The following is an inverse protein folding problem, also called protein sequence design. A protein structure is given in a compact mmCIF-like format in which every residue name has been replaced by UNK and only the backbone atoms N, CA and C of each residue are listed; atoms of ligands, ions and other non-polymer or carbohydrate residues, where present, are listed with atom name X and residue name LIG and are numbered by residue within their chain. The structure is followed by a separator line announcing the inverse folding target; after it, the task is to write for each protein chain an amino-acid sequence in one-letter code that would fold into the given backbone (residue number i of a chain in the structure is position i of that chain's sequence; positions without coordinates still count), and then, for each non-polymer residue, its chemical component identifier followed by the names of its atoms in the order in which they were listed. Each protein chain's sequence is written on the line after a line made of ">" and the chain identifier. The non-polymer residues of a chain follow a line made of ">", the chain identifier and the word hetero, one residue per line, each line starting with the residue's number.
data_IF_676756244588
#
_entry.id   IF_676756244588
#
_cell.length_a   1.000
_cell.length_b   1.000
_cell.length_c   1.000
_cell.angle_alpha   90.00
_cell.angle_beta   90.00
_cell.angle_gamma   90.00
#
_symmetry.space_group_name_H-M   'P 1'
#
loop_
_entity.id
_entity.type
_entity.pdbx_description
1 polymer ?
#
# COMPACT_ATOMS: atom_id res chain seq x y z
N UNK A 1 9.75 9.82 9.14
CA UNK A 1 9.48 8.84 8.52
C UNK A 1 10.33 7.86 8.34
N UNK A 2 11.63 7.91 7.85
CA UNK A 2 12.86 6.49 7.76
C UNK A 2 13.08 5.88 9.04
N UNK A 3 13.21 6.51 10.20
CA UNK A 3 13.25 5.16 11.44
C UNK A 3 12.24 4.89 12.32
N UNK A 4 10.77 4.78 11.12
CA UNK A 4 9.50 4.26 11.92
C UNK A 4 9.64 3.23 10.26
N UNK A 5 9.47 3.54 9.75
CA UNK A 5 9.15 2.37 8.13
C UNK A 5 10.08 1.64 7.65
N UNK A 6 11.51 1.63 8.02
CA UNK A 6 12.89 1.12 7.56
C UNK A 6 12.27 -0.49 9.29
N UNK A 7 12.24 0.14 10.22
CA UNK A 7 12.16 -1.38 10.98
C UNK A 7 11.07 -2.25 11.44
N UNK A 8 10.06 -1.42 10.47
CA UNK A 8 8.47 -2.19 10.46
C UNK A 8 8.59 -2.85 9.30
N UNK A 9 9.13 -2.61 7.96
CA UNK A 9 9.34 -2.83 6.81
C UNK A 9 10.65 -4.18 6.54
N UNK A 10 11.30 -3.64 7.40
CA UNK A 10 12.93 -4.94 7.95
C UNK A 10 12.04 -5.81 8.75
N UNK A 11 11.49 -5.71 9.76
CA UNK A 11 10.72 -6.89 10.10
C UNK A 11 9.88 -8.13 9.21
N UNK A 12 9.57 -7.53 9.03
CA UNK A 12 8.21 -8.18 7.86
C UNK A 12 9.20 -9.10 6.54
N UNK A 13 10.49 -8.14 6.30
CA UNK A 13 11.43 -8.96 5.28
C UNK A 13 11.87 -10.38 6.09
N UNK A 14 12.32 -10.00 7.24
CA UNK A 14 13.49 -10.75 8.34
C UNK A 14 12.11 -11.83 8.59
N UNK A 15 10.86 -11.77 8.88
CA UNK A 15 10.22 -12.77 9.14
C UNK A 15 9.61 -13.23 7.98
N UNK A 16 10.02 -12.75 6.22
CA UNK A 16 9.75 -13.40 5.36
C UNK A 16 11.21 -13.92 4.56
N UNK A 17 12.01 -14.18 5.20
CA UNK A 17 13.18 -14.60 5.24
C UNK A 17 13.37 -16.08 6.31
N UNK A 18 13.07 -15.65 7.33
CA UNK A 18 12.64 -16.95 8.37
C UNK A 18 11.46 -17.87 7.76
N UNK A 19 10.41 -17.55 7.42
CA UNK A 19 9.43 -18.31 6.80
C UNK A 19 9.55 -19.56 5.44
N UNK A 20 10.36 -18.43 4.65
CA UNK A 20 11.30 -19.02 3.58
C UNK A 20 12.50 -20.57 4.06
N UNK A 21 13.46 -20.12 5.15
CA UNK A 21 13.91 -20.66 5.60
C UNK A 21 13.53 -21.80 6.41
N UNK A 22 12.51 -21.77 6.93
CA UNK A 22 11.50 -22.94 7.62
C UNK A 22 10.60 -23.85 6.57
N UNK A 23 10.61 -22.97 5.36
CA UNK A 23 9.92 -24.35 4.17
C UNK A 23 11.05 -25.19 3.17
N UNK A 24 12.38 -24.51 3.78
CA UNK A 24 12.88 -25.59 3.13
C UNK A 24 13.90 -26.12 3.67
N UNK A 25 13.50 -26.22 5.18
CA UNK A 25 13.83 -27.16 6.17
C UNK A 25 15.37 -27.22 6.35
N UNK A 26 15.73 -25.87 6.46
CA UNK A 26 17.40 -24.75 6.43
C UNK A 26 17.70 -24.80 8.18
N UNK A 27 16.42 -24.65 8.98
CA UNK A 27 16.84 -24.24 10.38
C UNK A 27 15.55 -24.68 11.24
N UNK A 28 15.31 -25.36 12.83
CA UNK A 28 14.55 -25.02 13.17
C UNK A 28 13.64 -24.12 13.86
N UNK A 29 12.77 -23.47 12.71
CA UNK A 29 12.04 -22.23 13.42
C UNK A 29 10.78 -22.74 13.61
N UNK A 30 10.00 -21.83 14.30
CA UNK A 30 8.41 -22.24 14.86
C UNK A 30 7.11 -22.28 14.02
N UNK A 31 6.41 -23.30 13.63
CA UNK A 31 4.93 -22.84 12.91
C UNK A 31 4.81 -21.73 12.86
N UNK A 32 4.66 -20.33 13.57
CA UNK A 32 3.30 -19.74 14.01
C UNK A 32 5.04 -18.32 12.88
N UNK A 33 5.86 -19.03 12.69
CA UNK A 33 6.84 -17.60 12.05
C UNK A 33 5.73 -17.28 10.29
N UNK A 34 5.63 -18.31 9.66
CA UNK A 34 4.61 -17.68 8.41
C UNK A 34 3.59 -17.12 8.79
N UNK A 35 2.79 -17.51 9.90
CA UNK A 35 1.64 -16.46 9.80
C UNK A 35 1.90 -14.75 10.71
N UNK A 36 2.66 -15.18 11.62
CA UNK A 36 3.04 -13.52 11.80
C UNK A 36 3.70 -12.62 11.04
N UNK A 37 4.44 -13.62 9.13
CA UNK A 37 5.13 -12.62 8.37
C UNK A 37 3.34 -12.42 8.14
N UNK A 38 2.52 -12.85 7.63
CA UNK A 38 1.59 -12.53 7.05
C UNK A 38 0.82 -11.44 7.88
N UNK A 39 0.47 -11.86 8.98
CA UNK A 39 0.06 -10.81 9.86
C UNK A 39 0.59 -9.48 9.81
N UNK A 40 2.20 -9.79 10.00
CA UNK A 40 2.93 -7.71 9.97
C UNK A 40 2.84 -7.79 8.55
N UNK A 41 2.93 -8.13 7.56
CA UNK A 41 2.42 -7.93 6.29
C UNK A 41 1.08 -6.66 6.20
N UNK A 42 0.07 -7.46 6.80
CA UNK A 42 -1.18 -7.02 6.80
C UNK A 42 -1.56 -5.26 7.77
N UNK A 43 -0.67 -5.36 8.60
CA UNK A 43 -0.20 -4.15 9.48
C UNK A 43 0.38 -3.04 8.63
N UNK A 44 1.66 -3.63 7.87
CA UNK A 44 2.49 -2.66 6.82
C UNK A 44 1.44 -2.11 6.33
N UNK A 45 0.55 -2.99 5.41
CA UNK A 45 -0.13 -2.25 3.93
C UNK A 45 -1.65 -1.71 4.09
N UNK A 46 -2.15 -1.94 5.48
CA UNK A 46 -2.80 -0.89 6.58
C UNK A 46 -2.51 0.29 6.88
N UNK A 47 -1.24 0.67 8.15
CA UNK A 47 -0.36 1.40 7.86
C UNK A 47 -0.31 2.09 6.56
N UNK A 48 0.20 1.93 5.78
CA UNK A 48 0.24 2.41 4.33
C UNK A 48 -0.86 3.00 3.61
N UNK A 49 -1.95 2.40 3.64
CA UNK A 49 -3.33 3.01 2.99
C UNK A 49 -3.66 3.76 3.94
N UNK A 50 -3.42 3.88 5.09
CA UNK A 50 -3.93 5.42 6.29
C UNK A 50 -3.01 6.41 5.98
N UNK A 51 -1.41 6.23 6.13
CA UNK A 51 -0.59 6.79 5.57
C UNK A 51 -1.31 7.92 4.62
N UNK A 52 -1.63 7.50 3.41
CA UNK A 52 -2.03 7.70 2.29
C UNK A 52 -3.48 8.31 1.88
N UNK A 53 -4.28 7.80 3.13
CA UNK A 53 -5.48 8.61 3.16
C UNK A 53 -5.44 10.07 4.01
N UNK A 54 -4.32 10.18 5.03
CA UNK A 54 -3.97 11.27 5.86
C UNK A 54 -3.37 12.50 4.89
N UNK A 55 -2.77 11.97 4.19
CA UNK A 55 -1.81 12.66 2.69
C UNK A 55 -3.04 12.92 2.45
N UNK A 56 -3.88 12.71 1.79
CA UNK A 56 -4.82 12.88 0.87
C UNK A 56 -5.71 14.48 1.32
N UNK A 57 -6.16 13.51 3.02
CA UNK A 57 -6.55 15.12 4.04
C UNK A 57 -6.03 16.06 3.86
N UNK A 58 -4.61 15.68 4.40
CA UNK A 58 -3.98 17.00 4.68
C UNK A 58 -4.15 17.65 3.47
N UNK A 59 -3.83 17.21 1.48
CA UNK A 59 -3.91 17.86 0.39
C UNK A 59 -5.22 18.60 0.50
N UNK A 60 -6.17 17.89 0.47
CA UNK A 60 -8.01 18.40 0.55
C UNK A 60 -7.81 19.79 1.59
N UNK A 61 -7.60 20.06 2.38
CA UNK A 61 -7.10 20.93 3.34
C UNK A 61 -6.39 22.23 2.74
N UNK A 62 -5.49 21.65 2.82
CA UNK A 62 -4.49 22.59 2.15
C UNK A 62 -4.67 23.36 0.61
N UNK A 63 -5.35 22.65 -0.36
CA UNK A 63 -5.75 23.28 -1.47
C UNK A 63 -7.08 24.28 -1.24
N UNK A 64 -7.68 24.02 -0.27
CA UNK A 64 -8.99 24.89 0.06
C UNK A 64 -10.51 23.95 -0.67
N UNK A 65 -10.33 22.99 -0.74
CA UNK A 65 -11.44 22.08 -1.08
C UNK A 65 -12.81 22.84 -0.66
N UNK A 66 -13.93 23.01 -1.63
CA UNK A 66 -14.81 23.74 -1.30
C UNK A 66 -15.87 22.47 -0.14
N UNK A 67 -16.93 23.38 0.52
CA UNK A 67 -17.11 22.40 1.35
C UNK A 67 -18.33 21.91 1.17
N UNK A 68 -19.14 21.86 -0.44
CA UNK A 68 -19.22 20.95 -1.15
C UNK A 68 -18.84 20.17 -2.08
N UNK A 69 -17.64 19.83 -2.07
CA UNK A 69 -17.10 18.80 -2.47
C UNK A 69 -16.68 17.53 -1.03
N UNK A 70 -16.43 18.80 -0.02
CA UNK A 70 -15.54 17.53 1.16
C UNK A 70 -16.85 16.73 1.64
N UNK A 71 -17.72 16.88 1.17
CA UNK A 71 -18.53 15.20 2.21
C UNK A 71 -18.40 14.38 1.02
N UNK A 72 -18.39 14.57 -0.76
CA UNK A 72 -18.06 13.58 -1.28
C UNK A 72 -16.72 13.08 -1.20
N UNK A 73 -15.60 13.59 -0.20
CA UNK A 73 -14.29 13.26 -0.43
C UNK A 73 -13.99 12.43 0.76
N UNK A 74 -14.84 12.70 2.08
CA UNK A 74 -15.18 12.25 3.10
C UNK A 74 -15.66 10.66 2.64
N UNK A 75 -16.71 10.48 2.31
CA UNK A 75 -17.17 9.61 1.83
C UNK A 75 -16.54 8.51 1.03
N UNK A 76 -15.53 9.04 0.46
CA UNK A 76 -14.37 8.24 -0.59
C UNK A 76 -13.28 7.73 0.52
N UNK A 77 -13.19 8.76 1.30
CA UNK A 77 -11.72 8.19 2.29
C UNK A 77 -12.64 7.05 2.90
N UNK A 78 -13.70 7.29 3.56
CA UNK A 78 -14.46 5.93 4.77
C UNK A 78 -14.68 4.85 3.91
N UNK A 79 -15.39 5.03 2.18
CA UNK A 79 -14.86 3.97 0.79
C UNK A 79 -13.96 3.16 1.36
N UNK A 80 -12.59 3.53 1.36
CA UNK A 80 -11.36 3.39 0.94
C UNK A 80 -11.27 2.49 1.98
N UNK A 81 -11.23 3.16 3.25
CA UNK A 81 -10.95 2.25 4.51
C UNK A 81 -11.74 0.90 4.65
N UNK A 82 -13.35 1.30 4.39
CA UNK A 82 -14.04 0.30 4.43
C UNK A 82 -13.66 -0.94 3.68
N UNK A 83 -13.42 -0.82 2.34
CA UNK A 83 -13.00 -1.56 1.32
C UNK A 83 -11.15 -2.47 1.80
N UNK A 84 -10.57 -1.65 2.70
CA UNK A 84 -9.31 -2.46 3.07
C UNK A 84 -9.87 -3.06 4.14
N UNK A 85 -11.06 -2.48 5.46
CA UNK A 85 -11.59 -3.89 6.29
C UNK A 85 -12.17 -4.65 5.35
N UNK A 86 -13.08 -5.23 4.72
CA UNK A 86 -13.71 -5.60 4.15
C UNK A 86 -12.55 -6.92 3.47
N UNK A 87 -11.77 -6.21 2.68
CA UNK A 87 -10.54 -7.17 2.37
C UNK A 87 -9.88 -8.14 3.34
N UNK A 88 -9.84 -7.65 4.75
CA UNK A 88 -9.20 -8.47 5.90
C UNK A 88 -10.00 -9.72 5.90
N UNK A 89 -11.68 -9.39 6.24
CA UNK A 89 -12.39 -9.95 6.44
C UNK A 89 -12.73 -11.20 5.44
N UNK A 90 -12.69 -10.78 4.43
CA UNK A 90 -12.94 -11.55 2.95
C UNK A 90 -12.47 -13.06 3.06
N UNK A 91 -13.06 -14.23 2.95
CA UNK A 91 -12.60 -15.49 2.58
C UNK A 91 -12.28 -15.88 1.25
N UNK A 92 -13.03 -15.76 0.16
CA UNK A 92 -12.52 -16.25 -1.29
C UNK A 92 -11.52 -15.18 -2.22
N UNK A 93 -10.63 -15.99 -2.69
CA UNK A 93 -9.81 -14.64 -3.56
C UNK A 93 -10.31 -14.19 -4.18
N UNK A 94 -11.48 -14.69 -5.32
CA UNK A 94 -11.97 -13.07 -5.85
C UNK A 94 -12.60 -12.35 -5.13
N UNK A 95 -13.43 -12.48 -3.93
CA UNK A 95 -13.88 -11.15 -3.07
C UNK A 95 -12.50 -10.25 -2.71
N UNK A 96 -11.37 -11.01 -2.38
CA UNK A 96 -10.42 -10.29 -1.80
C UNK A 96 -9.77 -9.46 -2.84
N UNK A 97 -10.16 -9.83 -3.88
CA UNK A 97 -9.43 -9.26 -5.30
C UNK A 97 -10.20 -8.03 -5.46
N UNK A 98 -11.56 -8.42 -5.77
CA UNK A 98 -12.41 -7.03 -5.86
C UNK A 98 -12.00 -6.05 -5.04
N UNK A 99 -12.24 -6.36 -3.17
CA UNK A 99 -11.66 -5.42 -2.04
C UNK A 99 -10.83 -5.16 -2.19
N UNK A 100 -9.72 -5.34 -2.76
CA UNK A 100 -8.22 -4.91 -3.10
C UNK A 100 -8.53 -3.84 -4.01
N UNK A 101 -9.16 -4.08 -5.23
CA UNK A 101 -8.99 -3.12 -6.45
C UNK A 101 -10.35 -2.16 -6.06
N UNK A 102 -11.34 -2.36 -5.72
CA UNK A 102 -11.99 -1.28 -5.19
C UNK A 102 -11.38 -0.49 -4.19
N UNK A 103 -10.78 -0.78 -3.06
CA UNK A 103 -9.44 0.19 -2.09
C UNK A 103 -8.48 0.92 -3.15
N UNK A 104 -7.95 0.47 -3.86
CA UNK A 104 -7.02 0.48 -4.57
C UNK A 104 -7.81 1.70 -6.02
N UNK A 105 -8.59 1.50 -6.54
CA UNK A 105 -9.73 2.75 -7.67
C UNK A 105 -10.37 3.73 -6.72
N UNK A 106 -10.37 3.55 -5.85
CA UNK A 106 -10.90 4.63 -4.59
C UNK A 106 -10.09 5.41 -4.46
N UNK A 107 -8.84 5.02 -4.30
CA UNK A 107 -7.64 5.95 -3.65
C UNK A 107 -7.34 6.82 -5.28
N UNK A 108 -7.04 5.84 -6.35
CA UNK A 108 -6.47 6.49 -7.62
C UNK A 108 -7.70 7.76 -7.82
N UNK A 109 -9.22 7.23 -7.42
CA UNK A 109 -10.03 7.97 -7.94
C UNK A 109 -10.33 9.48 -7.33
N UNK A 110 -9.69 9.34 -6.01
CA UNK A 110 -9.56 10.45 -4.68
C UNK A 110 -8.48 11.16 -4.88
N UNK A 111 -7.26 10.37 -5.41
CA UNK A 111 -5.63 11.08 -5.28
C UNK A 111 -5.93 11.99 -7.30
N UNK A 112 -7.15 11.48 -7.84
CA UNK A 112 -6.66 12.20 -9.39
C UNK A 112 -8.05 13.73 -9.24
N UNK A 113 -8.50 14.19 -8.15
CA UNK A 113 -9.15 15.24 -8.14
C UNK A 113 -8.77 16.22 -8.36
N UNK A 114 -8.98 16.99 -9.04
CA UNK A 114 -8.79 18.52 -9.61
C UNK A 114 -8.43 18.96 -8.44
N UNK A 115 -9.31 19.40 -7.28
CA UNK A 115 -9.20 19.77 -5.97
C UNK A 115 -7.97 19.44 -5.50
N UNK A 116 -7.14 18.38 -5.58
CA UNK A 116 -5.91 17.74 -4.97
C UNK A 116 -4.65 18.24 -5.80
N UNK A 117 -5.04 18.29 -7.40
CA UNK A 117 -3.57 18.50 -8.25
C UNK A 117 -3.32 19.93 -8.96
N UNK A 118 -3.68 20.87 -8.00
CA UNK A 118 -3.65 22.59 -8.13
C UNK A 118 -2.52 23.01 -8.30
N UNK A 119 -1.51 22.42 -7.91
CA UNK A 119 -0.02 22.73 -8.77
C UNK A 119 0.19 21.69 -10.16
N UNK A 120 -0.63 21.09 -10.21
CA UNK A 120 -0.40 20.72 -11.69
C UNK A 120 -0.61 22.15 -13.17
N UNK A 121 -1.91 23.11 -12.32
CA UNK A 121 -1.71 24.13 -13.37
C UNK A 121 -0.29 24.94 -13.35
N UNK A 122 0.65 24.72 -12.51
CA UNK A 122 2.11 25.35 -12.37
C UNK A 122 3.10 24.28 -12.99
N UNK A 123 2.85 23.33 -13.04
CA UNK A 123 3.72 22.26 -13.27
C UNK A 123 3.36 20.98 -13.95
N UNK A 124 2.67 20.83 -15.58
CA UNK A 124 1.76 19.54 -16.05
C UNK A 124 2.70 18.82 -16.28
N UNK A 125 3.49 19.09 -16.32
CA UNK A 125 4.92 17.73 -16.98
C UNK A 125 5.01 17.03 -15.46
N UNK A 126 5.30 17.60 -14.35
CA UNK A 126 5.51 17.31 -12.82
C UNK A 126 4.90 16.40 -12.30
N UNK A 127 3.50 16.21 -12.83
CA UNK A 127 2.17 14.54 -12.86
C UNK A 127 3.04 13.59 -12.97
N UNK A 128 3.43 13.28 -13.88
CA UNK A 128 4.56 12.08 -14.44
C UNK A 128 5.67 11.80 -13.73
N UNK A 129 6.22 12.85 -12.67
CA UNK A 129 7.19 12.74 -11.79
C UNK A 129 7.16 12.50 -10.90
N UNK A 130 5.98 12.68 -10.47
CA UNK A 130 4.97 12.97 -8.70
C UNK A 130 5.27 11.45 -8.49
N UNK A 131 5.10 11.19 -6.98
CA UNK A 131 5.06 9.73 -5.98
C UNK A 131 4.11 9.64 -6.48
N UNK A 132 2.89 10.51 -6.83
CA UNK A 132 1.28 10.06 -7.05
C UNK A 132 1.41 8.32 -7.70
N UNK A 133 2.17 8.43 -9.14
CA UNK A 133 2.45 6.97 -9.72
C UNK A 133 2.72 5.50 -8.93
N UNK A 134 4.70 5.79 -8.25
CA UNK A 134 4.74 4.75 -7.83
C UNK A 134 4.45 4.80 -6.38
N UNK A 135 3.71 5.49 -5.99
CA UNK A 135 2.39 5.05 -4.35
C UNK A 135 1.50 4.76 -5.03
N UNK A 136 0.62 5.28 -5.74
CA UNK A 136 -0.41 4.38 -6.03
C UNK A 136 0.25 2.39 -6.88
N UNK A 137 1.13 2.41 -7.57
CA UNK A 137 2.07 1.13 -7.88
C UNK A 137 1.97 0.43 -6.61
N UNK A 138 3.02 1.05 -5.74
CA UNK A 138 3.43 0.27 -4.52
C UNK A 138 2.05 0.12 -3.57
N UNK A 139 0.92 1.19 -3.32
CA UNK A 139 -0.64 0.06 -2.72
C UNK A 139 -0.74 -1.26 -3.28
N UNK A 140 -0.85 -0.92 -4.91
CA UNK A 140 -1.00 -2.15 -5.49
C UNK A 140 -0.52 -3.27 -4.97
N UNK A 141 0.74 -3.20 -5.49
CA UNK A 141 1.29 -4.67 -4.66
C UNK A 141 1.14 -5.13 -3.73
N UNK A 142 1.14 -4.21 -2.59
CA UNK A 142 1.17 -4.60 -1.37
C UNK A 142 -0.59 -5.19 -1.29
N UNK A 143 -1.69 -4.58 -1.55
CA UNK A 143 -2.99 -4.85 -1.45
C UNK A 143 -3.16 -6.45 -2.15
N UNK A 144 -2.41 -6.61 -3.06
CA UNK A 144 -2.34 -8.04 -4.03
C UNK A 144 -1.16 -9.14 -3.13
N UNK A 145 -0.04 -8.58 -2.40
CA UNK A 145 0.23 -9.29 -1.87
C UNK A 145 -0.39 -9.63 -0.32
N UNK A 146 -1.76 -9.04 0.17
CA UNK A 146 -2.53 -9.61 1.38
C UNK A 146 -3.23 -10.55 0.62
N UNK A 147 -3.92 -10.00 -0.44
CA UNK A 147 -4.74 -11.08 -1.42
C UNK A 147 -4.27 -12.37 -1.86
N UNK A 148 -2.66 -12.54 -1.81
CA UNK A 148 -2.07 -13.98 -2.15
C UNK A 148 -1.92 -14.94 -0.82
N UNK A 149 -2.32 -14.23 0.49
CA UNK A 149 -1.56 -14.90 1.67
C UNK A 149 -1.92 -16.37 1.86
N UNK A 150 -2.85 -16.71 1.42
CA UNK A 150 -3.29 -18.09 1.50
C UNK A 150 -3.25 -18.83 0.81
N UNK A 151 -2.89 -18.29 -0.97
CA UNK A 151 -2.57 -19.10 -2.46
C UNK A 151 -0.77 -19.37 -2.12
N UNK A 152 0.06 -19.17 -1.41
CA UNK A 152 1.54 -19.04 -1.53
C UNK A 152 1.31 -20.21 -0.81
N UNK A 153 0.64 -20.96 -0.26
CA UNK A 153 1.22 -22.31 0.48
C UNK A 153 0.60 -23.36 -0.33
N UNK A 154 -0.28 -23.09 -1.57
CA UNK A 154 -0.65 -24.29 -2.39
C UNK A 154 0.17 -24.21 -3.64
N UNK A 155 1.08 -23.08 -4.34
CA UNK A 155 1.02 -23.36 -5.22
C UNK A 155 2.66 -22.62 -5.61
N UNK A 156 3.32 -23.21 -6.36
CA UNK A 156 5.66 -22.30 -6.74
C UNK A 156 4.80 -21.25 -7.27
N UNK A 157 4.26 -20.90 -8.20
CA UNK A 157 4.65 -19.80 -9.33
C UNK A 157 4.03 -18.81 -8.65
N UNK A 158 2.63 -18.97 -7.45
CA UNK A 158 2.14 -17.57 -6.52
C UNK A 158 3.07 -17.44 -5.52
N UNK A 159 3.96 -18.13 -5.14
CA UNK A 159 5.22 -17.88 -4.44
C UNK A 159 6.29 -17.22 -5.13
N UNK A 160 6.69 -17.79 -5.94
CA UNK A 160 7.64 -16.57 -7.26
C UNK A 160 7.03 -15.14 -7.46
N UNK A 161 5.69 -15.60 -7.43
CA UNK A 161 5.04 -14.30 -7.83
C UNK A 161 4.94 -13.16 -6.79
N UNK A 162 4.40 -13.56 -5.40
CA UNK A 162 4.80 -12.96 -4.32
C UNK A 162 6.20 -12.38 -3.97
N UNK A 163 6.81 -12.98 -4.04
CA UNK A 163 8.38 -12.72 -4.09
C UNK A 163 9.21 -11.66 -4.74
N UNK A 164 8.72 -11.87 -6.34
CA UNK A 164 8.77 -10.80 -7.56
C UNK A 164 7.85 -9.47 -6.99
N UNK A 165 7.02 -9.94 -6.56
CA UNK A 165 6.45 -8.18 -6.12
C UNK A 165 6.91 -7.63 -4.96
N UNK A 166 7.06 -8.22 -3.96
CA UNK A 166 7.67 -7.45 -2.77
C UNK A 166 9.27 -6.92 -2.89
N UNK A 167 9.57 -7.98 -4.04
CA UNK A 167 10.99 -7.05 -4.52
C UNK A 167 10.80 -5.64 -4.98
N UNK A 168 10.00 -5.43 -5.99
CA UNK A 168 9.72 -4.10 -6.47
C UNK A 168 9.12 -3.68 -6.00
N UNK A 169 7.94 -3.89 -4.59
CA UNK A 169 7.73 -3.32 -3.18
C UNK A 169 9.22 -2.23 -2.46
N UNK A 170 9.76 -3.23 -2.11
CA UNK A 170 11.37 -2.94 -1.41
C UNK A 170 11.98 -1.86 -2.42
N UNK A 171 12.48 -2.12 -3.71
CA UNK A 171 12.38 -0.94 -4.68
C UNK A 171 11.92 0.31 -4.39
N UNK A 172 10.43 0.29 -4.80
CA UNK A 172 9.28 1.35 -4.69
C UNK A 172 9.75 2.03 -3.13
N UNK A 173 9.63 1.32 -1.94
CA UNK A 173 9.74 2.17 -0.90
C UNK A 173 11.13 2.79 -0.90
N UNK A 174 12.28 1.81 -1.19
CA UNK A 174 13.50 2.54 -1.21
C UNK A 174 13.83 3.72 -2.20
N UNK A 175 13.26 3.77 -3.23
CA UNK A 175 13.06 5.02 -4.18
C UNK A 175 12.49 6.10 -3.26
N UNK A 176 11.01 5.69 -2.71
CA UNK A 176 10.42 7.32 -2.01
C UNK A 176 11.04 7.65 -0.89
N UNK A 177 11.56 6.48 -0.21
CA UNK A 177 12.53 6.77 0.99
C UNK A 177 13.96 7.69 1.22
N UNK A 178 14.00 7.43 -0.28
CA UNK A 178 15.86 8.57 -0.71
C UNK A 178 15.17 9.43 -1.20
N UNK A 179 14.54 9.97 -2.42
CA UNK A 179 13.63 11.09 -2.95
C UNK A 179 12.88 11.88 -1.90
N UNK A 180 12.29 11.06 -0.59
CA UNK A 180 11.09 12.09 -0.15
C UNK A 180 10.32 11.82 -0.89
N UNK A 181 9.05 12.73 -0.15
CA UNK A 181 7.67 13.40 -0.33
C UNK A 181 7.89 14.38 -1.08
N UNK A 182 8.33 14.15 -2.40
CA UNK A 182 8.59 15.54 -3.24
C UNK A 182 7.38 16.46 -2.92
N UNK A 183 6.16 16.25 -2.91
CA UNK A 183 4.48 16.81 -2.95
C UNK A 183 4.70 17.68 -1.61
N UNK A 184 5.54 17.57 -0.68
CA UNK A 184 5.31 18.26 0.72
C UNK A 184 6.67 20.06 0.67
N UNK A 185 6.75 19.71 -0.58
CA UNK A 185 7.90 20.94 -0.93
C UNK A 185 7.78 21.39 -2.13
N UNK A 186 7.00 21.24 -2.58
CA UNK A 186 6.34 22.14 -3.79
C UNK A 186 5.33 22.66 -3.67
N UNK A 187 5.80 23.72 -2.57
CA UNK A 187 4.75 24.94 -1.78
C UNK A 187 5.20 26.11 -2.92
#
# INVERSE_FOLDING_TARGET
>A
MILFVYPVVGATIRLGILARERRLDLNPIAPTVPVEHADHGRWVTGGMVLAVLVALFHNALAGGMQSDQMLGFLLAVIGAAAAYVALLGAKGVIAKMLWAAACWFTLILIASQPALLQWRQAYPTAVWQSHLWGGSALIALMLAAVVMQKQIAGRLWMRRLHVSMNVVVALLLATQAITGTRDLFMR
#
